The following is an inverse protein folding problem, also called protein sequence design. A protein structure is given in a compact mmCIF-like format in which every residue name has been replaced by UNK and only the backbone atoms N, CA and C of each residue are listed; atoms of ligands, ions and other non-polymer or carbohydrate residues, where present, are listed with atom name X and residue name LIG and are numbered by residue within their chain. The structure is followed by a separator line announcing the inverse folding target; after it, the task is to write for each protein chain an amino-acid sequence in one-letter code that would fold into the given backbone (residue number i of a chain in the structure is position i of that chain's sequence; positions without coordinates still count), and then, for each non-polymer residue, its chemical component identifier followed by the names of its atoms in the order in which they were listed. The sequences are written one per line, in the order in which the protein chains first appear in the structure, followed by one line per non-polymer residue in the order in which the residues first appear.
data_IF_997869898342
#
_entry.id   IF_997869898342
#
_cell.length_a   1.000
_cell.length_b   1.000
_cell.length_c   1.000
_cell.angle_alpha   90.00
_cell.angle_beta   90.00
_cell.angle_gamma   90.00
#
_symmetry.space_group_name_H-M   'P 1'
#
loop_
_entity.id
_entity.type
_entity.pdbx_description
1 polymer ?
#
# COMPACT_ATOMS: atom_id res chain seq x y z
N UNK A 1 11.57 -16.12 15.17
CA UNK A 1 11.37 -14.41 14.20
C UNK A 1 12.82 -13.41 14.30
N UNK A 2 12.67 -13.25 12.96
CA UNK A 2 14.29 -12.53 13.20
C UNK A 2 13.69 -11.38 12.86
N UNK A 3 13.60 -10.35 14.10
CA UNK A 3 12.49 -8.94 14.56
C UNK A 3 14.00 -7.85 13.80
N UNK A 4 15.17 -7.91 13.80
CA UNK A 4 16.14 -7.78 13.22
C UNK A 4 16.09 -7.48 11.37
N UNK A 5 15.41 -8.29 10.91
CA UNK A 5 15.29 -8.52 9.01
C UNK A 5 14.05 -7.82 8.96
N UNK A 6 13.35 -7.66 10.01
CA UNK A 6 11.77 -6.93 9.57
C UNK A 6 12.44 -5.27 9.65
N UNK A 7 12.73 -5.23 10.49
CA UNK A 7 13.03 -3.75 11.04
C UNK A 7 14.11 -3.27 10.22
N UNK A 8 15.07 -3.81 9.86
CA UNK A 8 15.71 -3.46 8.44
C UNK A 8 15.33 -2.84 7.42
N UNK A 9 13.73 -3.08 7.19
CA UNK A 9 12.79 -3.01 5.69
C UNK A 9 12.68 -1.52 5.81
N UNK A 10 12.16 -0.80 4.88
CA UNK A 10 11.66 0.82 5.04
C UNK A 10 10.31 0.63 5.49
N UNK A 11 10.58 1.61 6.56
CA UNK A 11 9.44 2.20 7.22
C UNK A 11 8.45 2.25 6.86
N UNK A 12 7.31 2.31 6.95
CA UNK A 12 5.86 3.15 6.69
C UNK A 12 6.21 4.27 6.41
N UNK A 13 6.12 5.11 5.30
CA UNK A 13 6.05 6.23 5.00
C UNK A 13 4.40 6.91 5.61
N UNK A 14 4.69 8.18 6.74
CA UNK A 14 3.70 9.19 6.77
C UNK A 14 2.09 9.32 6.00
N UNK A 15 2.87 9.80 4.49
CA UNK A 15 2.30 9.85 3.47
C UNK A 15 1.55 8.49 2.92
N UNK A 16 1.96 7.53 3.62
CA UNK A 16 1.45 5.87 3.00
C UNK A 16 1.97 5.60 1.45
N UNK A 17 2.65 6.08 0.87
CA UNK A 17 2.95 6.05 -0.37
C UNK A 17 4.06 4.53 -0.90
N UNK A 18 4.01 3.84 0.12
CA UNK A 18 4.80 2.80 0.27
C UNK A 18 4.38 1.51 1.58
N UNK A 19 2.86 2.23 1.26
CA UNK A 19 1.68 0.97 2.15
C UNK A 19 1.83 -0.17 1.62
N UNK A 20 1.37 -0.45 0.46
CA UNK A 20 1.07 -1.99 -0.22
C UNK A 20 2.33 -2.87 0.05
N UNK A 21 3.78 -2.07 -0.15
CA UNK A 21 4.84 -3.10 0.19
C UNK A 21 5.18 -3.11 1.67
N UNK A 22 5.05 -2.16 2.19
CA UNK A 22 4.99 -2.21 4.04
C UNK A 22 4.23 -3.73 4.43
N UNK A 23 3.19 -3.22 4.03
CA UNK A 23 1.75 -4.58 4.77
C UNK A 23 2.04 -5.51 4.31
N UNK A 24 2.64 -5.45 3.47
CA UNK A 24 3.16 -7.20 2.65
C UNK A 24 4.10 -7.91 3.49
N UNK A 25 5.50 -7.08 3.61
CA UNK A 25 6.58 -7.13 4.46
C UNK A 25 5.87 -7.76 6.16
N UNK A 26 4.73 -7.20 6.60
CA UNK A 26 4.50 -7.32 8.09
C UNK A 26 3.31 -8.80 8.01
N UNK A 27 2.96 -8.46 7.09
CA UNK A 27 2.66 -10.02 6.39
C UNK A 27 3.19 -11.87 6.64
N UNK A 28 4.08 -11.10 5.44
CA UNK A 28 5.93 -12.28 5.79
C UNK A 28 5.98 -12.25 6.91
N UNK A 29 6.47 -11.46 7.93
CA UNK A 29 6.82 -11.38 9.40
C UNK A 29 6.06 -12.04 9.98
N UNK A 30 4.63 -12.07 9.94
CA UNK A 30 3.76 -12.94 11.12
C UNK A 30 3.33 -14.08 10.78
N UNK A 31 3.40 -14.24 9.55
CA UNK A 31 3.36 -15.51 8.87
C UNK A 31 4.40 -16.86 9.29
N UNK A 32 5.95 -16.08 9.61
CA UNK A 32 6.91 -16.58 9.87
C UNK A 32 7.40 -16.92 11.29
N UNK A 33 6.27 -16.27 11.96
CA UNK A 33 5.65 -16.22 13.65
C UNK A 33 4.86 -16.94 14.05
N UNK A 34 3.56 -17.48 12.95
CA UNK A 34 2.21 -18.00 13.16
C UNK A 34 1.63 -17.14 13.78
N UNK A 35 1.71 -15.30 13.77
CA UNK A 35 1.30 -14.36 14.60
C UNK A 35 -0.22 -13.73 13.45
N UNK A 36 -0.34 -14.30 12.57
CA UNK A 36 -1.55 -13.60 11.78
C UNK A 36 -2.87 -13.01 12.36
N UNK A 37 -3.38 -14.26 12.87
CA UNK A 37 -4.25 -14.39 14.15
C UNK A 37 -4.48 -13.29 15.04
N UNK A 38 -3.16 -12.80 15.37
CA UNK A 38 -3.29 -11.03 15.94
C UNK A 38 -3.88 -9.92 15.26
N UNK A 39 -3.85 -9.94 13.50
CA UNK A 39 -4.37 -8.91 12.84
C UNK A 39 -5.88 -9.05 12.33
N UNK A 40 -6.25 -10.39 13.07
CA UNK A 40 -8.08 -11.15 12.45
C UNK A 40 -8.80 -10.65 13.78
N UNK A 41 -8.33 -10.28 14.69
CA UNK A 41 -9.25 -9.90 15.87
C UNK A 41 -8.51 -9.55 17.29
N UNK A 42 -9.34 -8.42 18.39
CA UNK A 42 -8.50 -7.60 19.00
C UNK A 42 -8.22 -8.76 20.12
N UNK A 43 -7.29 -8.30 21.15
CA UNK A 43 -7.27 -9.26 21.98
C UNK A 43 -8.24 -9.98 22.95
N UNK A 44 -9.38 -9.00 23.11
CA UNK A 44 -10.74 -9.78 23.93
C UNK A 44 -10.18 -9.29 25.67
N UNK A 45 -11.05 -9.17 26.38
CA UNK A 45 -11.11 -8.57 27.62
C UNK A 45 -10.62 -10.13 28.32
N UNK A 46 -10.05 -9.71 29.50
CA UNK A 46 -9.31 -10.56 30.67
C UNK A 46 -10.24 -11.84 31.29
N UNK A 47 -9.94 -13.09 31.01
CA UNK A 47 -10.91 -14.33 31.51
C UNK A 47 -11.24 -13.44 32.66
N UNK A 48 -12.28 -14.28 33.63
CA UNK A 48 -13.13 -13.55 34.62
C UNK A 48 -11.77 -14.79 35.85
N UNK A 49 -12.13 -13.78 37.08
CA UNK A 49 -10.85 -14.72 38.24
C UNK A 49 -11.17 -16.24 38.76
N UNK A 50 -11.96 -16.33 38.08
CA UNK A 50 -13.11 -17.83 38.89
C UNK A 50 -12.26 -18.93 37.72
N UNK A 51 -11.88 -18.54 36.77
CA UNK A 51 -11.36 -19.71 35.56
C UNK A 51 -9.58 -20.17 36.60
N UNK A 52 -9.49 -21.43 35.60
CA UNK A 52 -8.65 -22.17 36.02
C UNK A 52 -7.24 -21.61 35.32
N UNK A 53 -5.77 -21.96 36.08
CA UNK A 53 -4.66 -21.28 36.14
C UNK A 53 -4.16 -21.50 34.07
N UNK A 54 -4.65 -22.76 33.65
CA UNK A 54 -4.43 -22.69 32.68
C UNK A 54 -4.62 -21.79 31.63
N UNK A 55 -5.87 -21.73 31.66
CA UNK A 55 -6.85 -20.24 30.84
C UNK A 55 -6.23 -19.14 30.30
N UNK A 56 -5.63 -18.98 32.15
CA UNK A 56 -4.98 -17.57 32.61
C UNK A 56 -3.77 -17.54 31.72
N UNK A 57 -2.83 -18.78 31.73
CA UNK A 57 -1.71 -18.77 31.54
C UNK A 57 -1.38 -18.65 30.19
N UNK A 58 -2.73 -19.43 29.07
CA UNK A 58 -3.41 -19.17 27.58
C UNK A 58 -3.63 -17.28 27.06
N UNK A 59 -4.19 -17.01 28.15
CA UNK A 59 -4.55 -15.56 27.86
C UNK A 59 -2.94 -14.64 28.12
N UNK A 60 -2.30 -15.10 28.77
CA UNK A 60 -0.94 -14.60 29.36
C UNK A 60 -0.05 -14.49 28.22
N UNK A 61 -0.45 -15.78 27.71
CA UNK A 61 1.00 -15.56 26.60
C UNK A 61 0.40 -15.09 24.97
N UNK A 62 -1.20 -14.91 25.01
CA UNK A 62 -1.39 -14.19 23.90
C UNK A 62 -1.59 -12.51 24.24
N UNK A 63 -1.45 -12.47 25.24
CA UNK A 63 -1.35 -10.63 26.04
C UNK A 63 0.47 -10.72 25.54
N UNK A 64 1.18 -11.64 25.67
CA UNK A 64 2.65 -11.47 25.01
C UNK A 64 3.01 -11.74 23.20
N UNK A 65 2.36 -11.70 23.01
CA UNK A 65 2.22 -11.97 21.59
C UNK A 65 1.66 -10.84 21.01
N UNK A 66 0.57 -9.98 21.18
CA UNK A 66 0.28 -8.60 20.68
C UNK A 66 0.86 -7.60 21.29
N UNK A 67 1.44 -7.69 22.52
CA UNK A 67 2.11 -6.75 22.62
C UNK A 67 3.54 -6.93 21.79
N UNK A 68 4.22 -7.98 21.37
CA UNK A 68 5.61 -8.34 20.76
C UNK A 68 5.07 -7.38 19.32
N UNK A 69 3.65 -8.21 18.90
CA UNK A 69 3.46 -7.56 17.54
C UNK A 69 3.17 -5.88 16.97
N UNK A 70 2.83 -5.68 18.30
CA UNK A 70 2.65 -3.70 18.84
C UNK A 70 3.69 -3.55 18.43
N UNK A 71 4.76 -3.62 19.25
CA UNK A 71 5.91 -3.33 19.09
C UNK A 71 6.50 -3.22 17.54
N UNK A 72 6.38 -4.44 17.36
CA UNK A 72 6.83 -4.65 16.44
C UNK A 72 6.75 -3.57 14.79
N UNK A 73 5.21 -3.56 14.99
CA UNK A 73 4.30 -2.59 13.84
C UNK A 73 4.96 -1.02 13.94
N UNK A 74 4.71 -0.69 15.28
CA UNK A 74 4.95 0.53 15.90
C UNK A 74 6.31 0.99 15.22
N UNK A 75 7.32 0.32 15.48
CA UNK A 75 9.18 -0.06 15.46
C UNK A 75 9.26 0.48 13.57
N UNK A 76 7.95 -0.20 12.83
CA UNK A 76 8.64 0.01 11.51
C UNK A 76 7.60 0.76 11.02
N UNK A 77 6.87 1.91 11.56
CA UNK A 77 6.41 2.93 11.24
C UNK A 77 7.14 4.26 11.63
N UNK A 78 7.02 5.08 10.67
CA UNK A 78 7.71 6.86 10.66
C UNK A 78 6.93 7.12 12.16
N UNK A 79 8.00 8.11 12.50
CA UNK A 79 7.48 8.74 13.91
C UNK A 79 5.84 9.49 14.34
N UNK A 80 5.56 9.93 13.07
CA UNK A 80 4.43 10.92 12.69
C UNK A 80 3.24 9.28 13.29
N UNK A 81 3.30 8.40 12.56
CA UNK A 81 2.38 7.33 12.42
C UNK A 81 2.24 6.75 13.98
N UNK A 82 3.76 6.81 14.45
CA UNK A 82 3.97 6.05 15.94
C UNK A 82 3.43 6.80 16.90
N UNK A 83 3.20 8.08 16.85
CA UNK A 83 3.03 8.72 17.77
C UNK A 83 1.12 8.83 17.88
N UNK A 84 0.67 8.50 16.55
CA UNK A 84 -0.67 8.22 15.97
C UNK A 84 -0.88 6.83 17.38
N UNK A 85 -0.68 6.07 16.70
CA UNK A 85 -1.21 4.75 16.70
C UNK A 85 -0.46 4.17 18.05
N UNK A 86 0.51 4.69 18.74
CA UNK A 86 0.72 4.12 20.00
C UNK A 86 0.00 3.61 20.94
N UNK A 87 -1.01 4.25 21.06
CA UNK A 87 -2.60 3.42 22.08
C UNK A 87 -2.91 2.50 21.10
N UNK A 88 -3.23 2.00 20.23
CA UNK A 88 -3.87 0.86 19.59
C UNK A 88 -3.53 -0.41 19.63
N UNK A 89 -4.55 -1.33 19.58
CA UNK A 89 -3.48 -2.70 19.63
C UNK A 89 -3.35 -3.02 17.97
N UNK A 90 -3.04 -4.43 17.52
CA UNK A 90 -2.32 -4.30 16.54
C UNK A 90 -3.42 -4.51 15.72
N UNK A 91 -4.28 -4.90 15.98
CA UNK A 91 -5.68 -5.39 14.97
C UNK A 91 -6.20 -4.05 14.62
N UNK A 92 -6.48 -3.08 15.96
CA UNK A 92 -6.80 -1.99 15.09
C UNK A 92 -5.97 -1.03 14.58
N UNK A 93 -4.83 -0.76 14.83
CA UNK A 93 -3.68 -0.18 14.34
C UNK A 93 -3.71 -0.08 12.56
N UNK A 94 -3.43 -1.98 12.45
CA UNK A 94 -3.18 -2.25 10.95
C UNK A 94 -4.80 -2.04 10.47
N UNK A 95 -6.08 -2.24 11.31
CA UNK A 95 -7.25 -2.18 10.53
C UNK A 95 -7.48 -0.21 10.32
N UNK A 96 -7.11 0.82 10.63
CA UNK A 96 -6.56 2.22 10.49
C UNK A 96 -6.33 2.51 9.77
N UNK A 97 -4.90 1.71 9.28
CA UNK A 97 -3.79 2.10 8.30
C UNK A 97 -4.19 1.36 7.25
N UNK A 98 -5.01 0.07 7.27
CA UNK A 98 -6.31 -0.30 5.97
C UNK A 98 -7.02 0.92 5.17
N UNK A 99 -7.84 1.58 5.88
CA UNK A 99 -8.64 2.52 6.27
C UNK A 99 -8.02 3.59 4.98
N UNK A 100 -7.03 4.25 5.58
CA UNK A 100 -6.41 5.45 5.62
C UNK A 100 -5.80 5.77 4.20
N UNK A 101 -5.16 4.14 3.80
CA UNK A 101 -4.14 4.15 3.04
C UNK A 101 -4.66 3.44 1.38
N UNK A 102 -5.49 2.48 1.74
CA UNK A 102 -6.01 1.70 0.43
C UNK A 102 -6.96 2.76 -0.25
N UNK A 103 -7.92 3.77 0.62
CA UNK A 103 -8.72 4.32 0.16
C UNK A 103 -7.59 5.78 -0.75
N UNK A 104 -7.07 6.24 -0.12
CA UNK A 104 -5.64 6.79 -0.66
C UNK A 104 -5.43 6.25 -2.10
N UNK A 105 -4.91 5.22 -2.09
CA UNK A 105 -4.31 4.27 -3.12
C UNK A 105 -5.00 4.30 -4.31
N UNK A 106 -6.38 4.16 -3.66
CA UNK A 106 -7.45 4.18 -4.69
C UNK A 106 -7.95 5.45 -5.38
N UNK A 107 -7.76 6.34 -4.85
CA UNK A 107 -8.22 7.99 -5.39
C UNK A 107 -6.86 8.04 -6.32
N UNK A 108 -5.87 7.94 -5.87
CA UNK A 108 -4.56 8.10 -6.90
C UNK A 108 -4.27 7.66 -7.71
N UNK A 109 -4.53 5.92 -7.43
CA UNK A 109 -4.73 5.31 -8.72
C UNK A 109 -5.80 5.30 -10.10
N UNK A 110 -7.21 6.09 -9.48
CA UNK A 110 -8.38 6.64 -10.12
C UNK A 110 -7.96 8.12 -10.85
N UNK A 111 -6.67 8.77 -10.05
CA UNK A 111 -6.33 10.43 -10.73
C UNK A 111 -5.20 10.20 -11.99
N UNK A 112 -4.45 9.26 -11.22
CA UNK A 112 -3.15 8.68 -12.10
C UNK A 112 -3.45 7.62 -13.36
N UNK A 113 -5.32 7.04 -13.64
CA UNK A 113 -5.57 6.51 -14.74
C UNK A 113 -6.59 7.44 -15.45
N UNK A 114 -7.58 8.30 -15.02
CA UNK A 114 -7.75 9.67 -15.92
C UNK A 114 -6.53 10.31 -16.46
N UNK A 115 -5.42 10.90 -15.59
CA UNK A 115 -4.55 11.84 -16.16
C UNK A 115 -4.36 10.95 -17.88
N UNK A 116 -3.90 9.92 -17.46
CA UNK A 116 -3.21 9.07 -18.79
C UNK A 116 -4.24 8.49 -19.60
N UNK A 117 -5.48 8.18 -19.37
CA UNK A 117 -6.38 8.35 -20.29
C UNK A 117 -7.37 9.27 -20.98
N UNK A 118 -6.90 10.17 -20.12
CA UNK A 118 -7.59 12.06 -20.89
C UNK A 118 -6.08 12.47 -20.82
N UNK A 119 -5.50 12.47 -21.14
CA UNK A 119 -4.46 12.88 -21.89
C UNK A 119 -4.48 12.82 -23.76
N UNK A 120 -4.72 14.09 -24.14
CA UNK A 120 -5.01 14.54 -25.78
C UNK A 120 -3.58 15.57 -25.80
N UNK A 121 -3.28 15.59 -26.94
CA UNK A 121 -2.16 16.38 -27.48
C UNK A 121 -3.11 17.59 -28.33
N UNK A 122 -2.88 19.02 -27.75
CA UNK A 122 -3.74 19.75 -28.52
C UNK A 122 -2.67 20.15 -30.19
N UNK A 123 -3.27 20.99 -30.95
CA UNK A 123 -3.36 21.17 -32.49
C UNK A 123 -1.71 21.79 -31.98
N UNK A 124 -0.85 21.48 -32.87
CA UNK A 124 0.48 22.15 -33.10
C UNK A 124 1.74 22.42 -31.65
N UNK A 125 1.22 21.64 -30.56
CA UNK A 125 2.22 21.19 -29.53
C UNK A 125 3.35 20.15 -30.31
N UNK A 126 4.14 20.06 -29.22
CA UNK A 126 4.97 18.87 -29.52
C UNK A 126 4.79 17.39 -29.51
N UNK A 127 5.22 16.75 -30.37
CA UNK A 127 5.08 15.79 -30.24
C UNK A 127 5.50 14.33 -29.29
N UNK A 128 7.43 15.04 -28.95
CA UNK A 128 8.06 14.83 -28.65
C UNK A 128 7.52 15.20 -26.66
N UNK A 129 7.47 16.12 -26.31
CA UNK A 129 6.55 16.40 -24.79
C UNK A 129 5.59 16.16 -24.40
N UNK A 130 4.30 15.72 -25.69
CA UNK A 130 3.23 15.38 -25.07
C UNK A 130 3.56 13.35 -24.91
N UNK A 131 4.46 13.17 -25.88
CA UNK A 131 5.00 11.21 -25.82
C UNK A 131 5.88 11.50 -24.25
N UNK A 132 6.23 12.28 -23.58
CA UNK A 132 7.08 12.15 -22.05
C UNK A 132 6.22 12.61 -21.32
N UNK A 133 5.52 13.36 -21.30
CA UNK A 133 4.09 13.21 -20.23
C UNK A 133 3.16 12.02 -20.66
N UNK A 134 2.57 11.36 -21.69
CA UNK A 134 2.02 10.38 -20.92
C UNK A 134 2.87 9.31 -20.56
N UNK A 135 4.03 9.07 -20.98
CA UNK A 135 5.37 8.47 -20.33
C UNK A 135 5.31 8.42 -18.81
N UNK A 136 5.66 9.76 -18.00
CA UNK A 136 5.21 10.00 -16.92
C UNK A 136 3.89 9.35 -15.96
N UNK A 137 2.68 9.51 -16.79
CA UNK A 137 1.61 9.29 -16.44
C UNK A 137 1.61 7.66 -16.29
N UNK A 138 2.21 7.16 -17.20
CA UNK A 138 2.38 5.71 -17.32
C UNK A 138 3.17 4.99 -16.22
N UNK A 139 4.04 5.45 -15.92
CA UNK A 139 5.53 5.73 -15.07
C UNK A 139 5.04 5.50 -13.46
N UNK A 140 3.54 6.69 -13.65
CA UNK A 140 3.16 6.64 -12.09
C UNK A 140 1.90 5.46 -11.81
N UNK A 141 1.09 5.15 -12.75
CA UNK A 141 0.27 3.85 -12.91
C UNK A 141 1.49 2.57 -12.34
N UNK A 142 2.22 2.26 -12.98
CA UNK A 142 3.30 1.27 -12.53
C UNK A 142 3.76 1.15 -11.63
N UNK A 143 4.15 2.79 -10.69
CA UNK A 143 4.54 2.71 -9.42
C UNK A 143 3.41 2.60 -8.38
N UNK A 144 2.03 2.56 -8.83
CA UNK A 144 0.97 2.45 -8.25
C UNK A 144 0.46 0.74 -8.53
N UNK A 145 1.29 0.03 -9.34
CA UNK A 145 0.80 -1.50 -9.31
C UNK A 145 0.00 -1.65 -10.69
N UNK A 146 -0.40 -1.17 -11.02
CA UNK A 146 -1.39 -0.61 -12.57
C UNK A 146 -0.36 -0.51 -13.63
N UNK A 147 0.43 -2.10 -14.08
CA UNK A 147 0.98 -2.43 -15.44
C UNK A 147 0.42 -2.22 -16.98
N UNK A 148 1.09 -0.77 -17.49
CA UNK A 148 0.08 -0.82 -18.70
C UNK A 148 1.33 -1.92 -19.43
N UNK A 149 0.82 -2.50 -20.42
CA UNK A 149 1.47 -3.43 -21.70
C UNK A 149 1.83 -2.18 -21.97
N UNK A 150 3.17 -2.27 -22.71
CA UNK A 150 3.88 -1.75 -24.00
C UNK A 150 2.78 -1.14 -25.30
N UNK A 151 2.42 -1.99 -25.75
CA UNK A 151 1.44 -2.10 -27.27
C UNK A 151 0.18 -1.04 -26.31
N UNK A 152 -0.65 -1.32 -25.53
CA UNK A 152 -1.78 0.05 -25.18
C UNK A 152 -0.85 0.73 -24.90
N UNK A 153 0.27 1.24 -24.34
CA UNK A 153 0.60 2.06 -23.80
C UNK A 153 0.50 3.16 -25.48
N UNK A 154 1.37 2.71 -26.57
CA UNK A 154 1.15 3.15 -27.54
C UNK A 154 0.09 3.19 -28.57
N UNK A 155 -0.68 2.48 -28.12
CA UNK A 155 -2.03 2.89 -29.16
C UNK A 155 -2.78 3.71 -28.69
N UNK A 156 -2.83 4.03 -27.47
CA UNK A 156 -2.91 5.23 -26.22
C UNK A 156 -2.30 6.47 -26.75
N UNK A 157 -1.22 6.42 -26.71
CA UNK A 157 -0.44 7.80 -27.11
C UNK A 157 -0.74 7.68 -28.99
N UNK A 158 -0.72 6.92 -30.04
CA UNK A 158 -1.34 7.31 -30.90
C UNK A 158 -3.17 7.83 -30.99
N UNK A 159 -3.70 7.24 -30.35
CA UNK A 159 -5.22 7.76 -30.01
C UNK A 159 -4.99 9.30 -29.56
N UNK A 160 -4.78 9.85 -28.98
CA UNK A 160 -3.96 11.02 -28.19
C UNK A 160 -3.61 12.34 -29.13
N UNK A 161 -3.45 12.06 -30.23
CA UNK A 161 -2.78 12.56 -31.15
C UNK A 161 -4.05 13.43 -31.97
N UNK A 162 -3.60 14.61 -32.52
CA UNK A 162 -4.44 15.56 -33.03
C UNK A 162 -5.01 15.01 -34.82
N UNK A 163 -6.00 15.61 -35.09
CA UNK A 163 -6.66 15.36 -36.51
C UNK A 163 -5.67 15.51 -37.56
N UNK A 164 -4.47 16.36 -37.48
CA UNK A 164 -3.50 16.33 -38.30
C UNK A 164 -2.52 15.66 -38.64
N UNK A 165 -2.23 14.40 -37.80
CA UNK A 165 -1.76 13.37 -37.46
C UNK A 165 -2.22 11.81 -37.87
N UNK A 166 -4.06 12.03 -38.75
CA UNK A 166 -4.31 11.05 -39.03
C UNK A 166 -3.66 10.31 -40.17
N UNK A 167 -3.26 10.52 -40.79
CA UNK A 167 -2.94 9.76 -41.90
C UNK A 167 -1.06 9.06 -41.29
N UNK A 168 -0.75 9.32 -40.59
CA UNK A 168 0.55 9.13 -39.41
C UNK A 168 -0.33 7.64 -39.12
N UNK A 169 -1.29 7.70 -38.50
CA UNK A 169 -1.67 6.74 -37.52
C UNK A 169 -2.51 5.49 -38.49
N UNK A 170 -3.00 5.64 -39.25
CA UNK A 170 -3.36 5.24 -40.51
C UNK A 170 -2.26 3.93 -40.66
N UNK A 171 -1.12 4.75 -40.89
CA UNK A 171 0.01 3.66 -41.62
C UNK A 171 0.71 3.32 -40.69
N UNK A 172 0.94 3.33 -39.17
CA UNK A 172 1.54 2.78 -38.72
C UNK A 172 1.63 0.80 -38.54
#
# INVERSE_FOLDING_TARGET
INFNQFLEKEKLKSNGSNFTDWFRHVRIFLTGGNLQYVLESPLGPPPPPAVSEDVKNVYETRVTRYSQVQCAILCSLEAELQKRFEHHDPYELVHELKAIFETHAAVESYEASKHFFGCMMEEGSSVSEHVLAMSGHAKKLSDLGIVIPNQLGIHRVLQSLPPSYKNFVMNY
#
